data_IF_103973988860
#
_entry.id   IF_103973988860
#
_cell.length_a   1.000
_cell.length_b   1.000
_cell.length_c   1.000
_cell.angle_alpha   90.00
_cell.angle_beta   90.00
_cell.angle_gamma   90.00
#
_symmetry.space_group_name_H-M   'P 1'
#
loop_
_entity.id
_entity.type
_entity.pdbx_description
1 polymer ?
#
# COMPACT_ATOMS: atom_id res chain seq x y z
N UNK A 1 8.05 -1.36 -16.18
CA UNK A 1 8.66 -1.36 -14.86
C UNK A 1 7.90 -3.15 -14.44
N UNK A 2 8.81 -3.84 -14.30
CA UNK A 2 9.75 -5.39 -13.52
C UNK A 2 8.36 -5.37 -12.68
N UNK A 3 7.06 -6.30 -13.37
CA UNK A 3 6.36 -7.12 -13.10
C UNK A 3 6.40 -7.53 -11.44
N UNK A 4 7.48 -7.60 -11.10
CA UNK A 4 7.88 -7.90 -9.71
C UNK A 4 7.39 -6.91 -8.86
N UNK A 5 7.84 -5.12 -9.15
CA UNK A 5 7.07 -4.58 -8.01
C UNK A 5 5.90 -4.24 -8.20
N UNK A 6 4.92 -4.46 -9.01
CA UNK A 6 3.16 -4.02 -9.40
C UNK A 6 2.61 -5.53 -8.41
N UNK A 7 3.49 -6.75 -8.49
CA UNK A 7 3.01 -8.19 -7.54
C UNK A 7 3.11 -7.62 -6.23
N UNK A 8 4.72 -7.01 -5.54
CA UNK A 8 4.73 -6.33 -4.50
C UNK A 8 4.00 -5.70 -3.75
N UNK A 9 3.38 -4.95 -4.68
CA UNK A 9 2.43 -3.82 -4.15
C UNK A 9 1.10 -4.22 -4.18
N UNK A 10 0.29 -5.32 -5.05
CA UNK A 10 -0.65 -6.13 -4.56
C UNK A 10 -0.46 -6.64 -3.47
N UNK A 11 0.14 -7.52 -3.04
CA UNK A 11 0.51 -8.54 -2.06
C UNK A 11 0.33 -7.40 -0.49
N UNK A 12 0.87 -5.90 -0.25
CA UNK A 12 1.12 -5.31 0.43
C UNK A 12 -0.31 -4.49 0.62
N UNK A 13 -1.45 -4.99 -0.16
CA UNK A 13 -2.99 -4.11 -0.63
C UNK A 13 -3.34 -5.96 0.18
N UNK A 14 -3.28 -6.69 0.12
CA UNK A 14 -3.76 -7.85 0.52
C UNK A 14 -3.98 -8.23 1.71
N UNK A 15 -2.40 -8.01 2.39
CA UNK A 15 -2.12 -8.17 3.33
C UNK A 15 -2.81 -6.70 4.58
N UNK A 16 -2.79 -5.57 3.89
CA UNK A 16 -3.69 -4.56 4.67
C UNK A 16 -5.01 -5.24 4.61
N UNK A 17 -5.52 -5.72 3.58
CA UNK A 17 -6.93 -6.20 3.65
C UNK A 17 -7.51 -7.34 4.94
N UNK A 18 -6.47 -8.41 4.86
CA UNK A 18 -6.49 -9.20 5.45
C UNK A 18 -6.27 -8.62 7.12
N UNK A 19 -5.41 -7.92 7.57
CA UNK A 19 -5.06 -7.72 8.44
C UNK A 19 -6.58 -6.72 9.39
N UNK A 20 -7.31 -6.07 8.43
CA UNK A 20 -8.39 -5.24 8.94
C UNK A 20 -9.75 -6.26 9.21
N UNK A 21 -9.51 -7.80 8.09
CA UNK A 21 -10.49 -8.48 8.32
C UNK A 21 -10.18 -9.51 9.70
N UNK A 22 -9.10 -9.70 10.15
CA UNK A 22 -8.74 -10.15 11.40
C UNK A 22 -8.81 -9.27 12.37
N UNK A 23 -8.65 -7.94 12.77
CA UNK A 23 -9.11 -7.06 13.78
C UNK A 23 -10.45 -7.27 13.76
N UNK A 24 -11.34 -7.12 12.64
CA UNK A 24 -12.59 -7.08 13.01
C UNK A 24 -13.04 -8.20 13.66
N UNK A 25 -12.68 -9.39 13.40
CA UNK A 25 -12.99 -10.46 13.69
C UNK A 25 -12.75 -10.93 15.61
N UNK A 26 -11.66 -10.34 15.59
CA UNK A 26 -11.09 -10.48 16.81
C UNK A 26 -11.91 -9.28 17.64
N UNK A 27 -12.64 -8.73 17.46
CA UNK A 27 -13.02 -7.20 17.77
C UNK A 27 -14.53 -7.83 18.48
N UNK A 28 -14.90 -8.31 17.66
CA UNK A 28 -16.54 -9.61 17.61
C UNK A 28 -16.13 -10.60 18.57
N UNK A 29 -15.27 -10.65 18.93
CA UNK A 29 -15.19 -12.23 19.51
C UNK A 29 -14.57 -11.90 21.54
N UNK A 30 -13.71 -10.54 21.32
CA UNK A 30 -13.16 -10.65 22.45
C UNK A 30 -13.55 -8.84 22.68
N UNK A 31 -14.54 -8.36 22.40
CA UNK A 31 -15.46 -7.17 22.39
C UNK A 31 -14.47 -6.12 22.16
N UNK A 32 -15.75 -4.77 21.10
CA UNK A 32 -15.62 -3.76 20.39
C UNK A 32 -14.55 -2.78 21.68
N UNK A 33 -14.96 -2.71 22.63
CA UNK A 33 -13.98 -1.53 23.17
C UNK A 33 -12.85 -1.14 23.76
N UNK A 34 -12.45 -2.73 23.49
CA UNK A 34 -10.78 -2.85 23.29
C UNK A 34 -10.01 -2.70 21.81
N UNK A 35 -10.43 -3.26 21.03
CA UNK A 35 -10.34 -3.37 19.85
C UNK A 35 -10.64 -2.12 19.00
N UNK A 36 -11.47 -1.41 18.91
CA UNK A 36 -11.73 -0.23 18.07
C UNK A 36 -10.62 0.46 18.11
N UNK A 37 -9.70 0.71 19.05
CA UNK A 37 -8.18 1.59 18.89
C UNK A 37 -7.58 0.81 17.74
N UNK A 38 -7.55 -0.64 17.68
CA UNK A 38 -6.62 -1.11 16.96
C UNK A 38 -7.42 -0.51 15.06
N UNK A 39 -8.14 -0.31 15.10
CA UNK A 39 -9.07 -0.46 13.73
C UNK A 39 -8.22 0.99 13.16
N UNK A 40 -7.66 1.86 14.39
CA UNK A 40 -7.04 2.65 13.40
C UNK A 40 -5.60 2.84 12.74
N UNK A 41 -5.03 1.23 13.40
CA UNK A 41 -3.95 0.38 12.64
C UNK A 41 -4.21 0.04 11.31
N UNK A 42 -5.49 -0.33 11.58
CA UNK A 42 -5.85 -1.15 10.38
C UNK A 42 -6.48 -0.36 8.79
N UNK A 43 -7.09 1.30 9.28
CA UNK A 43 -6.75 2.12 8.71
C UNK A 43 -6.15 2.77 8.17
N UNK A 44 -4.66 3.04 9.05
CA UNK A 44 -3.37 3.87 8.63
C UNK A 44 -3.01 2.43 7.66
N UNK A 45 -3.26 1.20 8.07
CA UNK A 45 -2.29 -0.07 6.67
C UNK A 45 -2.71 0.19 5.67
N UNK A 46 -4.29 0.85 5.47
CA UNK A 46 -4.36 0.55 3.81
C UNK A 46 -4.24 2.08 3.52
N UNK A 47 -4.14 3.19 4.40
CA UNK A 47 -3.53 4.40 4.32
C UNK A 47 -2.36 4.25 3.25
N UNK A 48 -1.60 3.70 4.21
CA UNK A 48 0.30 3.35 3.71
C UNK A 48 -0.10 2.60 2.63
N UNK A 49 -1.03 1.74 2.35
CA UNK A 49 -0.92 1.27 0.58
C UNK A 49 -1.22 2.14 -0.24
N UNK A 50 -2.52 3.18 0.04
CA UNK A 50 -2.69 4.53 -0.90
C UNK A 50 -1.31 4.92 -0.93
N UNK A 51 -0.90 5.49 0.18
CA UNK A 51 0.35 6.64 -0.32
C UNK A 51 1.47 6.03 -1.10
N UNK A 52 1.81 4.31 -0.96
CA UNK A 52 3.31 3.64 -1.16
C UNK A 52 2.37 3.41 -2.64
N UNK A 53 0.87 3.47 -3.41
CA UNK A 53 0.44 3.48 -4.44
C UNK A 53 0.98 4.93 -5.18
N UNK A 54 0.64 6.02 -4.50
CA UNK A 54 0.78 7.30 -5.42
C UNK A 54 2.06 7.72 -5.56
N UNK A 55 3.07 7.45 -4.53
CA UNK A 55 4.60 7.36 -4.92
C UNK A 55 5.44 6.46 -5.88
N UNK A 56 4.71 4.95 -5.85
CA UNK A 56 5.04 4.40 -7.81
C UNK A 56 4.77 5.18 -8.66
N UNK A 57 3.46 5.54 -8.76
CA UNK A 57 2.65 5.99 -9.79
C UNK A 57 3.74 7.88 -10.00
N UNK A 58 4.09 8.33 -8.81
CA UNK A 58 4.62 9.74 -9.06
C UNK A 58 6.33 8.89 -9.72
N UNK A 59 6.85 8.29 -9.36
CA UNK A 59 8.27 7.73 -9.73
C UNK A 59 8.26 7.49 -10.69
N UNK A 60 7.44 6.62 -11.51
CA UNK A 60 7.25 6.02 -12.72
C UNK A 60 7.56 7.94 -14.02
N UNK A 61 6.48 9.06 -13.38
CA UNK A 61 6.60 9.90 -14.13
C UNK A 61 8.19 10.30 -14.09
N UNK A 62 9.05 10.32 -13.01
CA UNK A 62 10.18 10.97 -12.76
C UNK A 62 11.43 10.37 -13.95
N UNK A 63 11.34 8.58 -13.80
CA UNK A 63 12.17 8.04 -14.59
C UNK A 63 11.62 8.20 -15.87
N UNK A 64 10.65 8.60 -16.46
CA UNK A 64 10.56 8.52 -17.90
C UNK A 64 11.12 9.65 -18.32
N UNK A 65 10.67 10.85 -17.10
CA UNK A 65 11.66 12.18 -18.02
C UNK A 65 13.26 11.46 -17.80
N UNK A 66 13.57 11.04 -17.18
CA UNK A 66 15.51 10.90 -16.92
C UNK A 66 15.26 10.01 -17.80
N UNK A 67 14.68 8.76 -18.53
CA UNK A 67 15.34 8.30 -19.97
C UNK A 67 14.86 8.87 -21.07
N UNK A 68 14.03 9.59 -21.28
CA UNK A 68 14.06 10.70 -22.17
C UNK A 68 15.03 11.64 -22.12
N UNK A 69 15.56 12.14 -21.00
CA UNK A 69 16.86 13.12 -21.12
C UNK A 69 17.95 12.73 -21.32
N UNK A 70 18.35 11.16 -21.42
CA UNK A 70 19.34 10.12 -21.23
C UNK A 70 19.57 10.25 -22.84
N UNK A 71 17.96 9.99 -23.53
CA UNK A 71 18.66 9.13 -25.03
C UNK A 71 18.30 10.67 -25.99
N UNK A 72 18.02 11.81 -25.38
CA UNK A 72 18.58 13.24 -26.18
C UNK A 72 20.16 13.46 -26.33
N UNK A 73 20.71 12.96 -25.13
CA UNK A 73 22.12 13.47 -25.31
C UNK A 73 22.98 12.29 -25.56
N UNK A 74 23.02 11.65 -26.46
CA UNK A 74 23.84 10.50 -27.46
C UNK A 74 23.46 10.46 -28.80
#
# INVERSE_FOLDING_TARGET
MGTYNKVMQMFWLVVGVVTIIAVTFLGFRDGFERWSSYYIFGFFAILLYFVRRYMMKRMEKHQQFLNEKNKGKR
#
